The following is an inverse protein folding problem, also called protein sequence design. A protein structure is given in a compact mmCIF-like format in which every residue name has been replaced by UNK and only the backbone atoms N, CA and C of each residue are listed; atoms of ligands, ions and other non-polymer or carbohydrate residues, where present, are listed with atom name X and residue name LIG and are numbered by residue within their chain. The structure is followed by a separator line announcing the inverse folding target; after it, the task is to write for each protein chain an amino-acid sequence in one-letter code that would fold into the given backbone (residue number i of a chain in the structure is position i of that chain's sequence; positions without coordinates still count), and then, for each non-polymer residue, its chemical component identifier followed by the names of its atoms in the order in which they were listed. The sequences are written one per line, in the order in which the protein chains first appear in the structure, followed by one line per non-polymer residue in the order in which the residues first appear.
data_IF_305130637639
#
_entry.id   IF_305130637639
#
_cell.length_a   1.000
_cell.length_b   1.000
_cell.length_c   1.000
_cell.angle_alpha   90.00
_cell.angle_beta   90.00
_cell.angle_gamma   90.00
#
_symmetry.space_group_name_H-M   'P 1'
#
loop_
_entity.id
_entity.type
_entity.pdbx_description
1 polymer ?
#
# COMPACT_ATOMS: atom_id res chain seq x y z
N UNK A 1 14.09 32.79 13.18
CA UNK A 1 14.40 32.19 12.10
C UNK A 1 13.29 31.07 11.90
N UNK A 2 12.46 31.15 11.02
CA UNK A 2 11.72 29.66 10.61
C UNK A 2 11.43 29.85 8.70
N UNK A 3 12.26 28.71 8.40
CA UNK A 3 12.40 28.74 7.25
C UNK A 3 10.54 28.11 6.84
N UNK A 4 9.42 28.87 7.11
CA UNK A 4 8.68 28.75 6.33
C UNK A 4 8.78 28.60 4.79
N UNK A 5 8.52 27.10 4.86
CA UNK A 5 8.67 26.49 2.91
C UNK A 5 7.68 27.11 2.34
N UNK A 6 7.93 27.86 1.67
CA UNK A 6 6.84 27.98 0.62
C UNK A 6 6.45 27.31 -0.69
N UNK A 7 5.43 26.58 -0.14
CA UNK A 7 4.81 25.75 -1.35
C UNK A 7 4.54 26.42 -3.07
N UNK A 8 5.39 25.78 -3.56
CA UNK A 8 5.63 25.74 -4.79
C UNK A 8 4.33 26.00 -5.56
N UNK A 9 4.14 27.43 -6.31
CA UNK A 9 2.53 27.94 -6.61
C UNK A 9 2.04 26.78 -7.70
N UNK A 10 3.01 26.16 -8.81
CA UNK A 10 2.68 24.76 -9.17
C UNK A 10 2.15 23.89 -8.51
N UNK A 11 2.59 23.31 -7.40
CA UNK A 11 2.02 22.52 -6.77
C UNK A 11 0.80 22.98 -6.16
N UNK A 12 0.88 24.11 -5.50
CA UNK A 12 -0.60 24.73 -4.78
C UNK A 12 -1.84 24.50 -6.49
N UNK A 13 -1.91 25.09 -7.41
CA UNK A 13 -2.36 24.84 -8.71
C UNK A 13 -2.72 23.49 -8.99
N UNK A 14 -1.69 22.55 -8.91
CA UNK A 14 -1.92 21.12 -8.71
C UNK A 14 -3.11 20.19 -8.13
N UNK A 15 -2.54 20.64 -6.79
CA UNK A 15 -3.58 20.25 -5.68
C UNK A 15 -4.92 20.93 -5.62
N UNK A 16 -5.36 21.95 -5.89
CA UNK A 16 -6.51 22.58 -6.48
C UNK A 16 -7.52 22.04 -7.28
N UNK A 17 -6.46 21.65 -8.66
CA UNK A 17 -7.28 21.03 -9.87
C UNK A 17 -7.37 19.56 -9.40
N UNK A 18 -6.60 18.94 -8.88
CA UNK A 18 -7.07 17.54 -8.28
C UNK A 18 -8.15 17.24 -7.15
N UNK A 19 -7.93 18.41 -6.26
CA UNK A 19 -9.65 18.83 -5.21
C UNK A 19 -10.65 18.74 -5.79
N UNK A 20 -10.37 19.87 -6.97
CA UNK A 20 -12.10 19.84 -7.69
C UNK A 20 -12.07 18.78 -8.44
N UNK A 21 -11.15 17.92 -9.11
CA UNK A 21 -11.47 16.58 -9.62
C UNK A 21 -12.22 15.57 -8.75
N UNK A 22 -11.46 15.33 -7.25
CA UNK A 22 -12.06 14.38 -6.41
C UNK A 22 -13.46 14.88 -6.04
N UNK A 23 -13.50 16.18 -5.97
CA UNK A 23 -15.12 16.44 -5.62
C UNK A 23 -16.10 16.34 -6.66
N UNK A 24 -15.87 16.82 -7.45
CA UNK A 24 -16.80 16.31 -9.11
C UNK A 24 -16.93 14.42 -8.91
N UNK A 25 -15.55 13.72 -8.77
CA UNK A 25 -15.97 12.55 -8.75
C UNK A 25 -15.39 11.78 -7.49
N UNK A 26 -16.18 11.67 -6.47
CA UNK A 26 -15.65 11.20 -5.00
C UNK A 26 -14.98 9.45 -6.04
N UNK A 27 -15.62 9.07 -6.74
CA UNK A 27 -15.00 7.29 -6.92
C UNK A 27 -14.15 7.48 -7.94
N UNK A 28 -13.70 8.22 -8.42
CA UNK A 28 -12.34 8.37 -9.07
C UNK A 28 -11.12 8.05 -8.05
N UNK A 29 -9.97 7.38 -8.62
CA UNK A 29 -8.83 7.20 -8.28
C UNK A 29 -7.47 8.17 -8.32
N UNK A 30 -8.46 9.81 -8.17
CA UNK A 30 -7.39 11.17 -8.35
C UNK A 30 -7.31 11.48 -6.50
N UNK A 31 -7.87 10.87 -6.11
CA UNK A 31 -7.61 10.37 -4.70
C UNK A 31 -6.19 10.57 -3.93
N UNK A 32 -5.32 9.79 -4.93
CA UNK A 32 -4.36 9.10 -5.00
C UNK A 32 -3.01 9.87 -5.45
N UNK A 33 -2.82 10.65 -6.04
CA UNK A 33 -2.10 11.89 -7.14
C UNK A 33 -2.43 13.02 -5.78
N UNK A 34 -3.95 13.24 -5.85
CA UNK A 34 -3.66 14.28 -4.47
C UNK A 34 -3.42 14.36 -3.38
N UNK A 35 -3.18 13.25 -2.68
CA UNK A 35 -2.41 12.52 -1.65
C UNK A 35 -1.17 12.65 -1.51
N UNK A 36 -0.41 12.32 -2.78
CA UNK A 36 0.77 12.23 -3.01
C UNK A 36 1.23 13.57 -2.89
N UNK A 37 0.35 14.85 -4.12
CA UNK A 37 0.61 16.20 -3.82
C UNK A 37 0.55 16.92 -2.35
N UNK A 38 -0.04 16.44 -1.11
CA UNK A 38 -0.06 16.83 0.43
C UNK A 38 1.05 15.98 0.78
N UNK A 39 1.11 14.97 0.66
CA UNK A 39 2.70 14.31 1.38
C UNK A 39 3.94 14.80 0.53
N UNK A 40 3.96 15.86 -0.51
CA UNK A 40 5.20 16.36 -0.60
C UNK A 40 5.50 17.66 0.09
N UNK A 41 3.56 18.18 0.19
CA UNK A 41 4.34 19.62 0.72
C UNK A 41 4.00 19.25 2.37
N UNK A 42 4.21 18.06 2.97
CA UNK A 42 4.17 17.64 4.44
C UNK A 42 2.66 18.45 4.89
N UNK A 43 1.78 18.42 4.57
CA UNK A 43 0.48 18.21 4.95
C UNK A 43 0.02 16.70 4.97
N UNK A 44 0.21 16.34 6.49
CA UNK A 44 0.21 14.72 6.92
C UNK A 44 -1.40 14.43 6.77
N UNK A 45 -2.20 15.59 7.20
CA UNK A 45 -3.14 15.08 8.02
C UNK A 45 -4.34 15.26 6.81
N UNK A 46 -4.38 16.00 5.70
CA UNK A 46 -5.00 16.36 4.72
C UNK A 46 -4.58 15.07 3.68
N UNK A 47 -3.38 14.77 3.52
CA UNK A 47 -3.12 13.25 3.31
C UNK A 47 -3.99 12.13 3.81
N UNK A 48 -3.60 11.86 5.07
CA UNK A 48 -4.77 10.69 5.91
C UNK A 48 -6.19 11.21 5.35
N UNK A 49 -6.61 12.13 5.40
CA UNK A 49 -8.44 12.45 5.06
C UNK A 49 -8.84 11.54 3.99
N UNK A 50 -7.54 12.20 2.39
CA UNK A 50 -8.14 11.99 1.25
C UNK A 50 -7.83 10.43 1.14
N UNK A 51 -7.12 9.71 1.72
CA UNK A 51 -7.04 8.48 1.76
C UNK A 51 -7.79 7.69 2.40
N UNK A 52 -8.27 8.17 3.26
CA UNK A 52 -9.18 7.51 4.34
C UNK A 52 -10.35 7.05 3.75
N UNK A 53 -11.03 8.43 3.06
CA UNK A 53 -12.31 8.50 2.07
C UNK A 53 -12.07 7.58 0.47
N UNK A 54 -10.89 7.73 -0.26
CA UNK A 54 -10.50 7.29 -1.11
C UNK A 54 -10.53 5.74 -0.79
N UNK A 55 -10.17 5.10 0.23
CA UNK A 55 -10.11 3.37 0.36
C UNK A 55 -11.49 3.16 1.35
N UNK A 56 -12.14 4.37 1.24
CA UNK A 56 -13.56 3.85 1.69
C UNK A 56 -14.44 2.95 0.53
N UNK A 57 -14.07 4.08 -0.45
CA UNK A 57 -14.47 3.43 -1.81
C UNK A 57 -13.69 2.35 -2.89
N UNK A 58 -12.19 2.43 -2.05
CA UNK A 58 -11.65 1.13 -2.85
C UNK A 58 -10.82 0.42 -1.76
N UNK A 59 -11.74 -0.50 -0.98
CA UNK A 59 -10.29 -0.96 0.45
C UNK A 59 -9.55 -1.92 0.25
N UNK A 60 -9.63 -2.75 -1.33
CA UNK A 60 -8.35 -2.99 -1.73
C UNK A 60 -6.81 -2.55 -2.22
N UNK A 61 -6.88 -0.94 -2.51
CA UNK A 61 -6.44 0.09 -3.49
C UNK A 61 -5.06 -0.15 -2.63
N UNK A 62 -3.92 -1.10 -2.26
CA UNK A 62 -2.70 -1.51 -1.40
C UNK A 62 -1.89 -0.25 -1.66
N UNK A 63 -1.96 0.42 -3.11
CA UNK A 63 -0.78 1.71 -3.33
C UNK A 63 -1.36 2.51 -2.19
N UNK A 64 -2.69 2.97 -2.33
CA UNK A 64 -3.06 4.09 -1.12
C UNK A 64 -2.57 3.02 0.06
N UNK A 65 -3.13 2.36 0.40
CA UNK A 65 -2.93 1.51 2.00
C UNK A 65 -1.33 1.58 1.92
N UNK A 66 -0.51 1.48 1.23
CA UNK A 66 0.85 1.61 1.84
C UNK A 66 0.82 3.48 1.86
N UNK A 67 0.46 4.41 0.90
CA UNK A 67 0.92 5.71 1.30
C UNK A 67 0.03 6.03 2.56
N UNK A 68 -1.15 5.68 2.76
CA UNK A 68 -1.99 6.04 3.80
C UNK A 68 -0.45 5.31 5.04
N UNK A 69 -0.41 4.23 5.09
CA UNK A 69 0.72 3.53 6.27
C UNK A 69 1.54 4.58 6.52
N UNK A 70 2.32 5.17 5.40
CA UNK A 70 3.68 6.02 5.71
C UNK A 70 2.94 7.18 6.10
N UNK A 71 1.57 7.77 5.61
CA UNK A 71 0.66 9.00 6.65
C UNK A 71 1.01 8.88 7.95
N UNK A 72 0.15 7.94 8.24
CA UNK A 72 0.37 7.56 10.22
C UNK A 72 1.25 7.07 10.37
N UNK A 73 2.23 7.00 9.78
CA UNK A 73 4.05 6.65 10.30
C UNK A 73 4.32 8.35 10.77
N UNK A 74 4.23 8.92 10.26
CA UNK A 74 4.57 10.79 9.99
C UNK A 74 3.70 11.48 10.81
N UNK A 75 2.54 11.15 10.61
CA UNK A 75 1.35 11.78 12.02
C UNK A 75 1.80 11.32 13.30
N UNK A 76 3.01 10.25 13.47
CA UNK A 76 3.02 9.60 14.63
C UNK A 76 2.03 9.14 15.45
N UNK A 77 1.33 7.96 14.18
CA UNK A 77 0.34 6.90 14.92
C UNK A 77 0.62 6.00 14.54
N UNK A 78 2.08 5.05 15.14
CA UNK A 78 2.84 4.01 14.59
C UNK A 78 1.58 2.45 14.53
N UNK A 79 0.86 2.61 15.55
CA UNK A 79 -0.43 1.55 16.05
C UNK A 79 -0.93 1.71 14.31
N UNK A 80 -1.83 2.89 14.49
CA UNK A 80 -2.52 2.46 12.40
C UNK A 80 -1.93 2.16 11.57
N UNK A 81 -0.15 3.04 11.36
CA UNK A 81 0.39 2.61 10.29
C UNK A 81 0.45 1.14 10.32
N UNK A 82 1.09 0.13 11.62
CA UNK A 82 1.48 -0.94 11.40
C UNK A 82 0.54 -1.73 10.76
N UNK A 83 -0.87 -1.48 11.67
CA UNK A 83 -1.79 -2.37 10.98
C UNK A 83 -2.68 -2.44 9.57
N UNK A 84 -2.47 -1.20 8.82
CA UNK A 84 -2.42 -1.07 7.57
C UNK A 84 -1.42 -1.42 6.57
N UNK A 85 0.01 -1.82 7.34
CA UNK A 85 0.41 -1.85 6.54
C UNK A 85 1.26 -2.98 6.21
N UNK A 86 1.13 -4.03 7.72
CA UNK A 86 0.55 -5.58 8.02
C UNK A 86 -0.12 -6.34 6.81
N UNK A 87 -1.47 -5.57 6.48
CA UNK A 87 -2.64 -5.71 5.47
C UNK A 87 -1.34 -5.61 3.75
N UNK A 88 -0.65 -4.67 3.67
CA UNK A 88 -0.42 -4.51 2.36
C UNK A 88 1.17 -5.28 2.22
N UNK A 89 1.46 -5.74 3.02
CA UNK A 89 2.76 -7.26 2.91
C UNK A 89 2.06 -8.42 2.71
N UNK A 90 0.68 -8.58 3.40
CA UNK A 90 -0.06 -9.76 3.39
C UNK A 90 -0.67 -9.60 1.88
N UNK A 91 -0.80 -8.33 1.18
CA UNK A 91 -1.57 -8.65 0.02
C UNK A 91 -0.49 -8.17 -1.18
N UNK A 92 0.70 -7.64 -0.98
CA UNK A 92 1.70 -7.45 -1.77
C UNK A 92 2.94 -8.20 -0.88
N UNK A 93 3.71 -8.95 -0.67
CA UNK A 93 4.66 -9.18 0.00
C UNK A 93 5.92 -8.82 -0.83
N UNK A 94 5.92 -7.76 -2.17
CA UNK A 94 7.14 -7.40 -2.93
C UNK A 94 7.09 -6.29 -2.36
N UNK A 95 5.97 -5.88 -1.86
CA UNK A 95 6.01 -4.15 -1.36
C UNK A 95 7.25 -3.62 -0.33
N UNK A 96 8.59 -3.54 -0.82
CA UNK A 96 9.73 -3.02 -0.26
C UNK A 96 9.32 -1.76 0.88
N UNK A 97 8.45 -0.63 0.11
CA UNK A 97 7.98 0.63 1.39
C UNK A 97 7.65 0.35 2.10
N UNK A 98 6.65 -0.69 2.10
CA UNK A 98 5.55 -1.24 3.22
C UNK A 98 6.75 -1.96 4.65
N UNK A 99 7.16 -2.88 4.21
CA UNK A 99 8.75 -3.89 5.17
C UNK A 99 9.28 -2.58 5.26
N UNK A 100 9.79 -1.55 4.53
CA UNK A 100 11.04 -0.78 5.37
C UNK A 100 10.35 0.08 6.39
N UNK A 101 9.21 0.30 6.51
CA UNK A 101 8.03 1.16 7.58
C UNK A 101 7.59 0.18 8.74
N UNK A 102 7.38 -0.60 8.72
CA UNK A 102 7.71 -2.40 9.25
C UNK A 102 8.83 -2.85 10.23
N UNK A 103 9.77 -2.19 9.59
CA UNK A 103 11.04 -2.55 9.96
C UNK A 103 11.46 -1.62 10.59
N UNK A 104 11.24 -0.21 10.92
CA UNK A 104 11.31 0.67 11.75
C UNK A 104 10.11 0.66 12.89
N UNK A 105 9.29 0.28 12.87
CA UNK A 105 7.94 0.00 13.61
C UNK A 105 8.00 -0.79 14.46
N UNK A 106 8.71 -1.95 14.25
CA UNK A 106 8.65 -3.02 14.88
C UNK A 106 10.04 -3.20 15.64
N UNK A 107 11.11 -1.76 14.98
CA UNK A 107 12.32 -1.83 15.84
C UNK A 107 11.89 -1.41 17.31
N UNK A 108 11.42 -0.33 16.90
CA UNK A 108 10.84 0.96 17.59
C UNK A 108 10.19 0.06 19.26
N UNK A 109 9.10 -0.81 18.06
CA UNK A 109 7.99 -1.84 19.52
C UNK A 109 9.21 -3.03 20.19
N UNK A 110 10.51 -2.92 20.03
CA UNK A 110 11.31 -3.75 20.26
C UNK A 110 10.68 -5.56 19.82
N UNK A 111 10.00 -5.50 18.74
CA UNK A 111 9.72 -6.77 18.16
C UNK A 111 11.29 -7.30 16.96
N UNK A 112 11.72 -7.11 17.89
CA UNK A 112 13.32 -7.54 17.04
C UNK A 112 13.12 -8.69 15.69
N UNK A 113 12.56 -9.93 16.04
CA UNK A 113 12.32 -10.81 15.39
C UNK A 113 11.24 -10.48 13.98
N UNK A 114 10.10 -9.63 14.15
CA UNK A 114 9.21 -9.26 13.05
C UNK A 114 10.14 -7.87 11.81
N UNK A 115 11.04 -7.00 12.55
CA UNK A 115 11.78 -6.40 12.42
C UNK A 115 13.21 -6.87 11.26
N UNK A 116 13.40 -8.06 11.47
CA UNK A 116 14.63 -8.59 11.19
C UNK A 116 14.22 -9.37 9.88
N UNK A 117 12.70 -9.65 9.55
CA UNK A 117 11.93 -10.66 8.98
C UNK A 117 11.38 -9.47 7.75
N UNK A 118 11.30 -8.53 8.20
CA UNK A 118 10.72 -7.47 7.10
C UNK A 118 12.55 -6.82 6.31
N UNK A 119 13.29 -6.17 7.37
CA UNK A 119 14.63 -6.49 6.34
C UNK A 119 15.29 -7.25 5.60
N UNK A 120 14.61 -8.06 5.86
CA UNK A 120 15.43 -9.66 5.20
C UNK A 120 14.59 -9.39 4.05
N UNK A 121 13.42 -9.42 3.71
CA UNK A 121 12.34 -9.21 2.52
C UNK A 121 12.86 -7.95 1.44
N UNK A 122 13.09 -7.37 2.28
CA UNK A 122 14.30 -6.07 1.59
C UNK A 122 15.41 -6.07 0.71
N UNK A 123 16.40 -7.00 1.66
CA UNK A 123 17.60 -7.57 1.07
C UNK A 123 17.65 -8.45 0.55
N UNK A 124 16.37 -9.67 0.09
CA UNK A 124 16.38 -10.92 -0.72
C UNK A 124 15.79 -10.21 -2.39
N UNK A 125 15.44 -8.85 -2.34
CA UNK A 125 14.76 -7.75 -3.43
C UNK A 125 15.84 -6.87 -3.53
N UNK A 126 16.56 -6.42 -2.90
CA UNK A 126 18.16 -5.72 -3.08
C UNK A 126 19.15 -6.00 -1.98
N UNK A 127 20.04 -7.42 -2.54
CA UNK A 127 21.34 -7.50 -1.19
C UNK A 127 22.15 -6.34 -1.38
N UNK A 128 21.94 -5.06 -2.27
CA UNK A 128 22.81 -3.71 -1.78
C UNK A 128 21.93 -2.55 -1.09
N UNK A 129 20.70 -2.62 -0.61
CA UNK A 129 20.29 -1.59 0.31
C UNK A 129 20.63 -1.68 2.00
N UNK A 130 21.91 -0.42 1.64
CA UNK A 130 22.03 -0.34 2.81
C UNK A 130 21.10 0.26 4.11
N UNK A 131 20.11 0.97 3.81
CA UNK A 131 19.63 1.03 4.56
C UNK A 131 18.81 -0.15 5.26
N UNK A 132 18.51 -1.25 4.63
CA UNK A 132 18.16 -2.27 5.13
C UNK A 132 19.14 -3.04 5.97
N UNK A 133 20.02 -2.93 5.48
CA UNK A 133 21.42 -3.56 5.89
C UNK A 133 21.62 -2.92 7.09
N UNK A 134 21.50 -1.97 7.35
CA UNK A 134 22.37 -1.00 8.67
C UNK A 134 21.22 -1.35 9.72
N UNK A 135 19.94 -1.16 8.79
CA UNK A 135 18.75 -1.53 10.74
C UNK A 135 19.07 -3.00 10.56
N UNK A 136 19.24 -3.82 9.94
CA UNK A 136 19.46 -5.48 10.33
C UNK A 136 20.54 -5.50 11.64
N UNK A 137 21.99 -4.66 11.25
CA UNK A 137 23.23 -4.44 12.17
C UNK A 137 22.67 -4.01 13.41
N UNK A 138 21.56 -2.82 13.42
CA UNK A 138 21.05 -2.52 14.53
C UNK A 138 20.40 -3.37 15.53
N UNK A 139 19.00 -4.00 15.04
CA UNK A 139 18.88 -5.12 15.75
C UNK A 139 19.64 -5.99 15.98
N UNK A 140 20.22 -6.76 15.10
CA UNK A 140 21.32 -8.22 15.87
C UNK A 140 22.12 -7.60 17.02
N UNK A 141 22.84 -6.16 16.47
CA UNK A 141 24.08 -5.50 17.87
C UNK A 141 25.31 -6.35 17.29
N UNK A 142 25.20 -6.96 16.05
CA UNK A 142 26.93 -7.48 15.36
C UNK A 142 27.09 -6.66 14.11
N UNK A 143 28.52 -5.83 14.57
CA UNK A 143 29.25 -5.05 13.83
C UNK A 143 29.49 -5.96 12.79
N UNK A 144 29.77 -5.16 11.30
CA UNK A 144 30.19 -5.92 10.30
C UNK A 144 30.76 -7.04 9.81
N UNK A 145 30.12 -8.39 10.15
CA UNK A 145 31.01 -9.28 9.25
C UNK A 145 31.20 -9.14 7.39
N UNK A 146 32.14 -9.39 6.90
CA UNK A 146 31.88 -8.89 5.37
C UNK A 146 30.76 -9.60 5.06
N UNK A 147 30.36 -8.65 3.75
CA UNK A 147 29.49 -8.85 2.66
C UNK A 147 29.48 -11.00 2.57
N UNK A 148 28.62 -11.39 2.69
CA UNK A 148 28.49 -13.15 2.20
C UNK A 148 28.94 -12.86 0.61
N UNK A 149 30.54 -13.20 0.51
CA UNK A 149 30.90 -13.47 -1.21
C UNK A 149 29.85 -14.32 -1.72
N UNK A 150 29.64 -13.54 -2.88
CA UNK A 150 29.15 -14.24 -4.09
C UNK A 150 28.54 -15.70 -3.66
N UNK A 151 27.76 -16.53 -3.59
CA UNK A 151 27.81 -17.84 -4.14
C UNK A 151 27.52 -18.15 -5.19
N UNK A 152 28.76 -18.28 -5.73
CA UNK A 152 29.05 -18.64 -6.80
C UNK A 152 28.51 -19.91 -7.23
N UNK A 153 26.98 -20.02 -8.36
CA UNK A 153 26.41 -21.35 -8.49
C UNK A 153 27.50 -22.47 -9.53
N UNK A 154 28.26 -22.55 -8.26
CA UNK A 154 29.27 -23.79 -8.93
C UNK A 154 28.54 -24.91 -9.34
N UNK A 155 27.29 -24.93 -10.10
CA UNK A 155 26.43 -26.08 -11.04
C UNK A 155 27.48 -26.48 -12.11
N UNK A 156 28.34 -27.51 -11.19
CA UNK A 156 29.39 -29.07 -12.02
C UNK A 156 28.10 -29.56 -13.26
N UNK A 157 28.38 -29.44 -14.79
CA UNK A 157 27.51 -30.40 -15.45
C UNK A 157 28.66 -31.28 -15.68
N UNK A 158 27.46 -32.06 -15.95
CA UNK A 158 27.78 -33.53 -16.92
C UNK A 158 26.26 -34.60 -16.36
N UNK A 159 25.61 -34.50 -16.80
CA UNK A 159 25.25 -36.31 -17.24
C UNK A 159 26.22 -36.43 -18.37
N UNK A 160 26.02 -37.98 -18.37
CA UNK A 160 25.06 -38.81 -18.73
C UNK A 160 24.91 -40.27 -18.43
N UNK A 161 23.51 -40.78 -18.65
CA UNK A 161 23.26 -41.80 -18.63
C UNK A 161 23.60 -42.72 -20.15
N UNK A 162 23.18 -44.13 -20.17
CA UNK A 162 22.10 -45.07 -19.91
C UNK A 162 22.22 -46.72 -19.28
N UNK A 163 21.28 -46.90 -19.17
CA UNK A 163 20.80 -48.47 -19.52
C UNK A 163 19.82 -48.72 -18.78
N UNK A 164 18.37 -48.68 -19.71
CA UNK A 164 17.43 -49.86 -20.35
C UNK A 164 16.99 -50.90 -19.06
N UNK A 165 15.88 -51.73 -18.92
CA UNK A 165 14.37 -51.85 -19.91
C UNK A 165 13.76 -51.94 -18.62
N UNK A 166 12.14 -51.72 -18.96
CA UNK A 166 11.15 -52.35 -19.97
C UNK A 166 10.18 -51.93 -18.94
N UNK A 167 8.94 -51.66 -19.19
CA UNK A 167 8.29 -52.14 -20.98
C UNK A 167 7.14 -51.70 -20.28
N UNK A 168 6.30 -50.94 -21.32
CA UNK A 168 4.87 -50.02 -21.85
C UNK A 168 3.68 -50.90 -21.98
N UNK A 169 2.43 -50.15 -22.87
CA UNK A 169 1.40 -49.69 -22.12
C UNK A 169 -0.15 -50.50 -22.89
N UNK A 170 -0.70 -49.81 -23.50
CA UNK A 170 -1.94 -48.76 -22.93
C UNK A 170 -3.14 -49.11 -23.03
N UNK A 171 -4.33 -48.13 -22.34
CA UNK A 171 -5.36 -47.90 -23.38
C UNK A 171 -6.36 -46.70 -22.46
N UNK A 172 -6.46 -45.47 -22.90
CA UNK A 172 -7.65 -44.61 -23.09
C UNK A 172 -8.15 -44.66 -23.58
N UNK A 173 -9.50 -43.74 -24.18
CA UNK A 173 -10.80 -42.71 -23.28
C UNK A 173 -11.85 -42.71 -23.40
N UNK A 174 -12.51 -41.96 -22.66
CA UNK A 174 -13.82 -41.46 -23.26
C UNK A 174 -14.58 -40.63 -21.95
N UNK A 175 -14.53 -38.98 -22.06
CA UNK A 175 -15.55 -38.24 -22.38
C UNK A 175 -16.93 -38.65 -22.08
N UNK A 176 -17.99 -38.19 -21.24
CA UNK A 176 -18.92 -37.35 -22.03
C UNK A 176 -19.48 -36.64 -20.69
N UNK A 177 -20.09 -35.31 -20.71
CA UNK A 177 -20.57 -34.67 -19.57
C UNK A 177 -22.18 -34.37 -19.37
N UNK A 178 -22.40 -34.31 -17.63
CA UNK A 178 -23.76 -35.27 -17.58
C UNK A 178 -24.41 -33.53 -16.78
N UNK A 179 -24.40 -32.70 -17.75
CA UNK A 179 -25.28 -31.72 -17.81
C UNK A 179 -27.11 -32.00 -16.89
N UNK A 180 -26.89 -31.33 -15.85
CA UNK A 180 -28.25 -31.89 -14.79
C UNK A 180 -28.92 -30.20 -15.29
N UNK A 181 -30.09 -30.25 -15.95
CA UNK A 181 -31.15 -29.16 -16.20
C UNK A 181 -32.15 -29.17 -15.55
N UNK A 182 -33.02 -28.38 -14.94
CA UNK A 182 -34.14 -28.17 -14.41
C UNK A 182 -34.38 -28.72 -12.74
N UNK A 183 -35.15 -27.72 -11.88
CA UNK A 183 -36.23 -27.28 -12.38
C UNK A 183 -36.85 -26.37 -11.10
N UNK A 184 -38.02 -25.53 -12.24
CA UNK A 184 -38.87 -24.55 -11.47
C UNK A 184 -39.32 -25.12 -10.27
N UNK A 185 -39.67 -24.18 -9.45
CA UNK A 185 -41.04 -22.78 -9.29
C UNK A 185 -40.79 -22.65 -8.08
N UNK A 186 -41.20 -21.42 -8.45
CA UNK A 186 -42.19 -20.60 -7.00
C UNK A 186 -41.54 -19.37 -5.63
N UNK A 187 -42.21 -18.45 -5.69
CA UNK A 187 -42.10 -17.61 -5.32
C UNK A 187 -43.15 -17.64 -3.62
N UNK A 188 -42.81 -16.92 -2.88
CA UNK A 188 -43.13 -15.86 -2.48
C UNK A 188 -42.59 -14.06 -2.15
N UNK A 189 -43.70 -13.72 -2.71
CA UNK A 189 -43.21 -11.98 -2.23
C UNK A 189 -43.45 -11.77 -0.95
N UNK A 190 -42.17 -11.31 -0.25
CA UNK A 190 -41.94 -9.78 0.56
C UNK A 190 -41.58 -8.72 0.50
N UNK A 191 -42.25 -8.17 0.19
CA UNK A 191 -42.83 -6.50 0.63
C UNK A 191 -41.02 -5.68 0.58
N UNK A 192 -41.30 -5.11 -0.29
CA UNK A 192 -39.89 -4.17 -0.37
C UNK A 192 -40.15 -3.37 0.88
N UNK A 193 -39.42 -3.48 1.59
CA UNK A 193 -38.76 -2.10 2.69
C UNK A 193 -37.93 -1.81 2.35
N UNK A 194 -37.73 -0.72 1.64
CA UNK A 194 -36.23 -0.14 1.20
C UNK A 194 -36.30 0.43 2.81
N UNK A 195 -35.03 0.05 3.50
CA UNK A 195 -34.59 0.47 4.54
C UNK A 195 -33.63 1.59 3.95
N UNK A 196 -34.20 2.91 4.15
CA UNK A 196 -33.21 4.65 3.83
C UNK A 196 -31.74 3.66 3.89
N UNK A 197 -31.08 3.54 2.87
CA UNK A 197 -29.88 4.10 2.53
C UNK A 197 -28.95 4.78 3.48
N UNK A 198 -28.33 4.38 4.70
CA UNK A 198 -27.61 5.05 5.66
C UNK A 198 -26.57 6.44 4.52
N UNK A 199 -26.85 7.63 4.66
CA UNK A 199 -26.42 8.92 4.35
C UNK A 199 -24.91 8.38 3.98
N UNK A 200 -24.14 8.08 3.51
CA UNK A 200 -22.86 8.32 3.59
C UNK A 200 -21.97 9.17 4.38
N UNK A 201 -21.06 8.93 5.27
CA UNK A 201 -21.19 9.52 6.63
C UNK A 201 -20.72 10.38 6.53
N UNK A 202 -21.39 11.78 6.18
CA UNK A 202 -21.00 13.40 6.55
C UNK A 202 -19.38 13.84 6.16
N UNK A 203 -18.67 13.27 4.81
CA UNK A 203 -17.83 14.06 4.42
C UNK A 203 -17.01 14.85 5.18
N UNK A 204 -15.68 14.57 5.88
CA UNK A 204 -14.34 14.63 6.34
C UNK A 204 -14.11 15.46 5.57
N UNK A 205 -13.83 15.36 4.08
CA UNK A 205 -13.77 16.27 2.68
C UNK A 205 -13.94 17.46 2.79
N UNK A 206 -15.05 18.14 3.10
CA UNK A 206 -15.80 18.98 3.09
C UNK A 206 -15.21 20.35 4.24
N UNK A 207 -14.69 19.73 4.73
CA UNK A 207 -13.87 20.49 5.69
C UNK A 207 -12.24 20.72 5.88
N UNK A 208 -11.73 19.55 4.76
CA UNK A 208 -10.31 19.46 4.38
C UNK A 208 -10.45 20.41 3.08
N UNK A 209 -11.40 20.17 2.22
CA UNK A 209 -11.59 21.53 1.25
C UNK A 209 -11.60 22.48 1.63
N UNK A 210 -12.50 23.20 2.52
CA UNK A 210 -12.94 24.05 3.39
C UNK A 210 -11.53 24.74 3.73
N UNK A 211 -10.70 23.97 4.59
CA UNK A 211 -9.02 24.11 5.24
C UNK A 211 -8.26 24.91 4.30
N UNK A 212 -8.19 23.60 2.92
CA UNK A 212 -7.16 23.72 1.86
C UNK A 212 -7.43 25.42 0.99
N UNK A 213 -8.86 25.68 1.18
CA UNK A 213 -9.33 27.03 0.76
C UNK A 213 -8.98 28.50 1.67
N UNK A 214 -9.10 28.06 3.10
CA UNK A 214 -8.69 29.37 3.98
C UNK A 214 -7.22 28.81 3.69
N UNK A 215 -6.66 28.11 3.64
CA UNK A 215 -5.23 28.19 3.48
C UNK A 215 -4.61 29.02 2.17
N UNK A 216 -5.36 28.62 1.13
CA UNK A 216 -4.88 28.88 -0.22
C UNK A 216 -5.35 30.69 -0.05
N UNK A 217 -6.00 30.52 0.30
CA UNK A 217 -6.87 32.66 0.47
C UNK A 217 -5.69 32.94 1.65
N UNK A 218 -4.51 32.62 2.07
CA UNK A 218 -4.02 33.19 3.68
C UNK A 218 -2.52 32.91 2.63
N UNK A 219 -2.50 32.33 1.57
CA UNK A 219 -1.01 32.53 0.94
C UNK A 219 -1.31 33.70 0.16
N UNK A 220 -2.77 33.48 -0.94
CA UNK A 220 -2.77 34.71 -1.70
C UNK A 220 -2.56 36.22 -0.91
N UNK A 221 -3.13 36.06 0.24
CA UNK A 221 -3.44 37.30 1.01
C UNK A 221 -1.41 38.03 1.45
N UNK A 222 -0.63 36.53 1.42
CA UNK A 222 0.78 36.96 1.56
C UNK A 222 1.28 37.25 0.13
N UNK A 223 0.56 37.34 -0.60
CA UNK A 223 1.26 37.63 -1.87
C UNK A 223 1.40 39.00 -2.91
N UNK A 224 0.08 39.38 -1.56
CA UNK A 224 0.02 40.96 -2.36
C UNK A 224 0.74 41.71 -1.59
N UNK A 225 1.41 41.76 -0.78
CA UNK A 225 2.06 42.55 0.48
C UNK A 225 3.66 42.03 0.41
#
# INVERSE_FOLDING_TARGET
MASSSRIDPSTAAEIDRLATAVAKDPRSKEFLPLADEYIKVGMWQEAAGVLEDGLKVYPGFVTAMAALGRVYDQLGQPAKAKAILEDVVRQRPDNLRAHRILAKLYHAEGNADLALLSCTAILNANPFDDEAAAMKRSITGTPDGPPPAKREKKRIGAEPKPDTAKVAPPVTPAFEPSVSTSSLASEPVLETTIQPVPEPPSVKHAAAIARLEAWLQTIQAQRVH
#
